data_IF_912736162690
#
_entry.id   IF_912736162690
#
_cell.length_a   1.000
_cell.length_b   1.000
_cell.length_c   1.000
_cell.angle_alpha   90.00
_cell.angle_beta   90.00
_cell.angle_gamma   90.00
#
_symmetry.space_group_name_H-M   'P 1'
#
loop_
_entity.id
_entity.type
_entity.pdbx_description
1 polymer ?
#
# COMPACT_ATOMS: atom_id res chain seq x y z
N UNK A 1 -8.05 52.35 -3.91
CA UNK A 1 -8.19 52.34 -5.53
C UNK A 1 -6.70 52.02 -6.24
N UNK A 2 -6.66 50.55 -6.67
CA UNK A 2 -5.54 50.47 -7.50
C UNK A 2 -5.56 49.16 -8.09
N UNK A 3 -6.59 49.08 -9.16
CA UNK A 3 -6.57 48.24 -10.31
C UNK A 3 -5.12 47.13 -10.54
N UNK A 4 -5.21 46.36 -10.28
CA UNK A 4 -4.26 45.51 -11.40
C UNK A 4 -5.30 43.98 -11.76
N UNK A 5 -4.96 43.83 -13.26
CA UNK A 5 -5.58 43.03 -14.49
C UNK A 5 -4.42 41.84 -13.50
N UNK A 6 -5.64 40.72 -14.08
CA UNK A 6 -4.82 39.25 -13.93
C UNK A 6 -5.61 38.75 -15.02
N UNK A 7 -4.45 38.54 -16.45
CA UNK A 7 -4.32 37.76 -17.62
C UNK A 7 -5.42 36.47 -17.46
N UNK A 8 -6.46 36.28 -18.37
CA UNK A 8 -6.92 35.37 -18.82
C UNK A 8 -5.76 34.49 -19.65
N UNK A 9 -5.24 33.44 -19.05
CA UNK A 9 -4.42 32.77 -19.79
C UNK A 9 -5.15 31.58 -20.64
N UNK A 10 -5.57 31.79 -21.71
CA UNK A 10 -5.87 30.78 -22.88
C UNK A 10 -4.96 29.99 -23.43
N UNK A 11 -4.59 29.06 -22.72
CA UNK A 11 -3.77 28.35 -23.45
C UNK A 11 -4.35 26.88 -24.36
N UNK A 12 -4.53 27.29 -25.68
CA UNK A 12 -5.00 26.54 -26.17
C UNK A 12 -3.36 25.53 -27.13
N UNK A 13 -3.86 24.00 -26.28
CA UNK A 13 -2.64 23.55 -26.62
C UNK A 13 -3.34 22.52 -27.86
N UNK A 14 -2.69 23.01 -29.21
CA UNK A 14 -3.05 22.05 -30.59
C UNK A 14 -1.76 21.05 -30.19
N UNK A 15 -2.59 19.65 -29.89
CA UNK A 15 -1.14 18.37 -29.79
C UNK A 15 -1.78 17.21 -30.97
N UNK A 16 -1.14 17.03 -31.90
CA UNK A 16 -1.59 15.87 -33.10
C UNK A 16 -2.19 14.80 -32.35
N UNK A 17 -3.57 14.65 -32.86
CA UNK A 17 -4.51 13.71 -33.13
C UNK A 17 -3.81 12.46 -33.46
N UNK A 18 -2.91 11.55 -32.77
CA UNK A 18 -2.85 9.75 -33.55
C UNK A 18 -2.52 9.10 -32.53
N UNK A 19 -2.95 9.18 -31.40
CA UNK A 19 -2.46 8.06 -29.97
C UNK A 19 -3.53 7.98 -29.37
N UNK A 20 -3.72 6.60 -29.00
CA UNK A 20 -5.12 6.57 -28.27
C UNK A 20 -4.55 6.97 -26.88
N UNK A 21 -5.42 8.42 -26.39
CA UNK A 21 -5.12 8.73 -25.35
C UNK A 21 -5.74 7.87 -23.72
N UNK A 22 -4.57 7.49 -23.56
CA UNK A 22 -4.74 6.61 -21.83
C UNK A 22 -4.27 7.71 -20.93
N UNK A 23 -4.64 7.26 -19.57
CA UNK A 23 -4.59 8.05 -18.14
C UNK A 23 -3.84 6.57 -17.26
N UNK A 24 -2.57 7.21 -16.90
CA UNK A 24 -2.35 6.38 -15.84
C UNK A 24 -2.59 5.93 -14.96
N UNK A 25 -2.58 4.82 -13.85
CA UNK A 25 -3.24 4.66 -12.80
C UNK A 25 -2.15 4.24 -11.95
N UNK A 26 -1.79 4.69 -10.48
CA UNK A 26 -0.86 4.79 -10.02
C UNK A 26 -0.58 4.93 -8.50
N UNK A 27 -1.18 3.95 -7.92
CA UNK A 27 -1.70 3.13 -6.34
C UNK A 27 -2.40 4.67 -6.22
N UNK A 28 -2.85 4.60 -4.69
CA UNK A 28 -3.71 5.61 -4.19
C UNK A 28 -2.80 7.17 -4.13
N UNK A 29 -3.57 7.99 -4.92
CA UNK A 29 -3.22 8.97 -4.63
C UNK A 29 -1.27 9.67 -4.88
N UNK A 30 -0.96 8.42 -5.98
CA UNK A 30 0.46 8.56 -6.10
C UNK A 30 1.44 7.83 -5.26
N UNK A 31 1.00 7.45 -3.67
CA UNK A 31 1.37 6.51 -2.93
C UNK A 31 1.13 5.30 -3.04
N UNK A 32 2.45 4.46 -2.63
CA UNK A 32 2.46 2.92 -2.99
C UNK A 32 2.72 2.51 -1.65
N UNK A 33 1.87 1.76 -1.00
CA UNK A 33 2.52 1.58 0.92
C UNK A 33 2.95 -0.45 0.66
N UNK A 34 4.70 -0.14 0.74
CA UNK A 34 5.30 -1.74 0.56
C UNK A 34 4.95 -2.37 1.83
N UNK A 35 4.11 -2.04 2.87
CA UNK A 35 3.54 -3.09 4.07
C UNK A 35 1.93 -3.30 3.44
N UNK A 36 1.40 -2.44 2.49
CA UNK A 36 -0.21 -3.10 2.03
C UNK A 36 0.58 -3.84 1.02
N UNK A 37 1.49 -4.05 0.00
CA UNK A 37 1.45 -4.68 -1.15
C UNK A 37 2.40 -5.90 -0.43
N UNK A 38 3.18 -6.26 0.54
CA UNK A 38 3.71 -6.99 1.03
C UNK A 38 2.49 -8.23 1.70
N UNK A 39 1.47 -7.61 2.23
CA UNK A 39 0.68 -8.53 2.93
C UNK A 39 -0.27 -8.92 1.72
N UNK A 40 -0.71 -8.25 1.15
CA UNK A 40 -1.51 -8.90 -0.11
C UNK A 40 -1.05 -9.36 -1.17
N UNK A 41 0.38 -9.78 -0.89
CA UNK A 41 1.08 -10.57 -2.20
C UNK A 41 0.54 -11.85 -2.32
N UNK A 42 -0.11 -13.03 -0.92
CA UNK A 42 -0.29 -14.20 -1.26
C UNK A 42 -1.97 -14.36 -0.81
N UNK A 43 -2.72 -13.14 -0.87
CA UNK A 43 -4.04 -12.75 -0.46
C UNK A 43 -4.56 -13.38 -1.71
N UNK A 44 -5.56 -14.65 -2.21
CA UNK A 44 -5.90 -14.81 -3.06
C UNK A 44 -7.27 -14.18 -3.51
N UNK A 45 -7.81 -13.76 -4.63
CA UNK A 45 -8.81 -13.18 -4.88
C UNK A 45 -9.79 -14.60 -4.97
N UNK A 46 -10.97 -13.58 -3.96
CA UNK A 46 -12.09 -14.26 -4.05
C UNK A 46 -13.01 -13.94 -5.36
N UNK A 47 -14.11 -15.00 -5.58
CA UNK A 47 -14.31 -14.73 -6.99
C UNK A 47 -15.54 -14.08 -6.71
N UNK A 48 -15.21 -13.03 -6.64
CA UNK A 48 -16.67 -11.57 -6.77
C UNK A 48 -17.17 -11.11 -7.94
N UNK A 49 -18.22 -10.53 -8.15
CA UNK A 49 -18.46 -10.10 -9.63
C UNK A 49 -17.37 -9.68 -10.50
N UNK A 50 -16.78 -10.09 -11.57
CA UNK A 50 -16.66 -9.28 -12.89
C UNK A 50 -16.74 -8.43 -13.27
N UNK A 51 -16.11 -7.41 -12.64
CA UNK A 51 -16.15 -6.23 -13.80
C UNK A 51 -15.54 -6.55 -15.11
N UNK A 52 -16.73 -6.54 -16.12
CA UNK A 52 -15.80 -6.86 -17.14
C UNK A 52 -14.97 -5.64 -17.90
N UNK A 53 -15.32 -4.30 -17.28
CA UNK A 53 -14.22 -3.20 -17.57
C UNK A 53 -12.82 -3.39 -16.79
N UNK A 54 -12.87 -4.18 -15.96
CA UNK A 54 -11.19 -4.21 -15.22
C UNK A 54 -10.58 -5.50 -16.01
N UNK A 55 -9.29 -5.17 -16.22
CA UNK A 55 -8.99 -6.07 -17.04
C UNK A 55 -7.77 -6.64 -16.39
N UNK A 56 -7.07 -8.07 -16.43
CA UNK A 56 -5.99 -7.81 -15.47
C UNK A 56 -6.17 -8.17 -13.88
N UNK A 57 -4.89 -7.96 -13.36
CA UNK A 57 -4.90 -8.05 -11.96
C UNK A 57 -6.03 -7.35 -11.08
N UNK A 58 -7.01 -8.24 -10.57
CA UNK A 58 -8.02 -7.74 -9.84
C UNK A 58 -7.63 -6.80 -8.65
N UNK A 59 -6.46 -6.92 -7.89
CA UNK A 59 -5.70 -6.45 -6.88
C UNK A 59 -4.92 -5.52 -7.49
N UNK A 60 -4.34 -5.57 -8.87
CA UNK A 60 -3.66 -4.50 -9.36
C UNK A 60 -3.80 -2.88 -8.47
N UNK A 61 -2.78 -2.05 -8.38
CA UNK A 61 -2.41 -0.64 -8.24
C UNK A 61 -1.95 -0.06 -9.10
N UNK A 62 -1.71 -0.96 -9.89
CA UNK A 62 -0.79 0.26 -11.48
C UNK A 62 -1.19 -0.35 -12.40
N UNK A 63 -1.48 0.34 -13.52
CA UNK A 63 -2.51 0.40 -14.64
C UNK A 63 -2.55 1.32 -15.25
N UNK A 64 -3.64 1.25 -16.37
CA UNK A 64 -4.25 2.26 -17.24
C UNK A 64 -5.39 2.23 -17.43
N UNK A 65 -6.16 3.86 -17.52
CA UNK A 65 -7.53 3.72 -17.64
C UNK A 65 -7.43 3.74 -19.26
N UNK A 66 -8.03 3.46 -20.06
CA UNK A 66 -8.44 3.43 -21.80
C UNK A 66 -9.56 3.36 -22.25
N UNK A 67 -9.95 4.04 -23.60
CA UNK A 67 -11.24 4.23 -23.89
C UNK A 67 -10.85 3.30 -25.70
N UNK A 68 -11.71 2.77 -25.25
CA UNK A 68 -11.58 1.73 -26.88
C UNK A 68 -12.28 2.43 -27.66
N UNK A 69 -11.24 2.88 -29.10
CA UNK A 69 -11.30 3.76 -30.43
C UNK A 69 -12.39 2.47 -31.30
N UNK A 70 -12.33 0.84 -31.10
CA UNK A 70 -13.21 0.64 -31.89
C UNK A 70 -13.20 -0.51 -31.45
N UNK A 71 -13.89 -1.84 -31.96
CA UNK A 71 -14.50 -3.23 -30.95
C UNK A 71 -13.35 -3.75 -31.17
N UNK A 72 -13.08 -4.80 -30.61
CA UNK A 72 -12.03 -6.00 -30.24
C UNK A 72 -10.75 -5.51 -30.79
N UNK A 73 -10.37 -4.17 -30.16
CA UNK A 73 -8.80 -3.76 -30.97
C UNK A 73 -7.85 -4.44 -29.71
N UNK A 74 -6.73 -5.00 -30.64
CA UNK A 74 -5.70 -5.20 -29.52
C UNK A 74 -4.58 -4.43 -28.69
N UNK A 75 -4.68 -4.54 -27.54
CA UNK A 75 -3.78 -3.56 -26.60
C UNK A 75 -2.75 -4.42 -25.50
N UNK A 76 -1.75 -3.57 -25.41
CA UNK A 76 -0.42 -4.12 -25.00
C UNK A 76 -0.19 -3.15 -23.84
N UNK A 77 0.02 -3.31 -22.46
CA UNK A 77 0.76 -2.47 -21.94
C UNK A 77 2.21 -2.92 -20.72
N UNK A 78 2.64 -2.55 -20.86
CA UNK A 78 3.91 -2.66 -19.67
C UNK A 78 4.16 -1.59 -18.89
N UNK A 79 4.37 -1.78 -17.73
CA UNK A 79 4.51 -1.29 -16.35
C UNK A 79 6.01 -1.76 -15.76
N UNK A 80 6.86 -0.55 -15.26
CA UNK A 80 8.35 -0.72 -15.26
C UNK A 80 8.41 0.33 -14.25
N UNK A 81 9.70 0.05 -13.29
CA UNK A 81 10.21 0.77 -12.09
C UNK A 81 11.23 0.48 -11.98
N UNK A 82 12.97 1.55 -12.10
CA UNK A 82 14.30 0.86 -11.99
C UNK A 82 14.35 0.08 -10.69
N UNK A 83 13.54 0.93 -9.53
CA UNK A 83 14.42 0.50 -8.14
C UNK A 83 13.48 -0.33 -7.65
N UNK A 84 11.81 0.12 -7.86
CA UNK A 84 10.94 -1.11 -7.00
C UNK A 84 10.44 -2.67 -7.85
N UNK A 85 10.25 -2.03 -8.86
CA UNK A 85 9.78 -3.12 -10.16
C UNK A 85 10.48 -3.67 -10.96
N UNK A 86 10.08 -5.08 -11.52
CA UNK A 86 10.51 -5.24 -12.73
C UNK A 86 9.09 -4.96 -13.85
N UNK A 87 10.08 -5.11 -15.08
CA UNK A 87 8.97 -4.98 -16.31
C UNK A 87 8.15 -5.99 -16.46
N UNK A 88 6.57 -5.29 -16.25
CA UNK A 88 5.34 -6.23 -16.06
C UNK A 88 4.59 -5.93 -17.24
N UNK A 89 3.99 -6.91 -18.13
CA UNK A 89 3.30 -6.74 -18.70
C UNK A 89 1.92 -7.07 -18.96
N UNK A 90 1.03 -7.02 -19.93
CA UNK A 90 -0.48 -7.20 -20.06
C UNK A 90 -0.83 -7.78 -21.22
N UNK A 91 -1.89 -8.26 -21.99
CA UNK A 91 -1.55 -8.33 -23.09
C UNK A 91 -3.26 -8.80 -23.32
N UNK A 92 -3.90 -8.12 -24.50
CA UNK A 92 -5.47 -8.87 -24.32
C UNK A 92 -6.02 -7.73 -25.35
N UNK A 93 -7.45 -7.52 -25.60
CA UNK A 93 -8.39 -7.08 -26.16
C UNK A 93 -9.37 -6.48 -26.05
N UNK A 94 -9.67 -5.16 -26.46
CA UNK A 94 -10.72 -4.24 -25.67
C UNK A 94 -11.91 -4.56 -26.55
N UNK A 95 -13.07 -5.56 -25.99
CA UNK A 95 -14.41 -5.88 -26.76
C UNK A 95 -15.48 -5.01 -27.29
N UNK A 96 -15.18 -3.50 -26.47
CA UNK A 96 -16.41 -2.80 -27.07
C UNK A 96 -16.23 -1.34 -27.26
N UNK A 97 -16.34 -0.64 -28.25
CA UNK A 97 -16.01 0.62 -29.21
C UNK A 97 -16.46 1.51 -27.84
N UNK A 98 -16.32 2.80 -27.71
CA UNK A 98 -16.49 3.66 -26.40
C UNK A 98 -16.71 3.29 -25.59
N UNK A 99 -16.21 1.99 -24.22
CA UNK A 99 -16.10 1.29 -23.53
C UNK A 99 -14.74 1.99 -22.80
N UNK A 100 -14.48 2.20 -21.60
CA UNK A 100 -13.23 2.61 -21.10
C UNK A 100 -13.11 1.54 -19.88
N UNK A 101 -11.55 0.77 -20.39
CA UNK A 101 -11.27 -0.38 -19.34
C UNK A 101 -9.98 0.26 -19.15
N UNK A 102 -10.15 -0.21 -17.19
CA UNK A 102 -9.08 0.05 -16.70
C UNK A 102 -8.00 -1.09 -16.22
N UNK A 103 -6.89 -1.52 -16.89
CA UNK A 103 -6.26 -2.59 -17.41
C UNK A 103 -5.43 -2.78 -16.58
N UNK A 104 -4.93 -3.43 -15.27
CA UNK A 104 -3.77 -3.48 -14.55
C UNK A 104 -2.91 -4.92 -14.69
N UNK A 105 -1.62 -4.55 -15.08
CA UNK A 105 -1.07 -6.04 -15.22
C UNK A 105 -0.24 -6.57 -13.69
N UNK A 106 -0.23 -7.68 -14.21
CA UNK A 106 0.19 -8.37 -12.63
C UNK A 106 1.42 -7.95 -12.51
N UNK A 107 1.85 -6.84 -11.13
CA UNK A 107 3.20 -6.43 -11.22
C UNK A 107 4.22 -7.46 -10.75
N UNK A 108 5.13 -7.06 -11.09
CA UNK A 108 6.68 -8.06 -10.58
C UNK A 108 7.11 -7.49 -9.79
N UNK A 109 6.93 -7.39 -8.12
CA UNK A 109 7.51 -6.46 -7.38
C UNK A 109 8.65 -6.87 -6.79
N UNK A 110 9.81 -6.03 -6.70
CA UNK A 110 10.76 -6.54 -5.69
C UNK A 110 10.69 -6.47 -4.38
N UNK A 111 10.42 -7.88 -3.93
CA UNK A 111 9.84 -7.47 -2.35
C UNK A 111 11.24 -7.68 -1.71
N UNK A 112 11.94 -7.91 -1.53
CA UNK A 112 13.78 -7.46 -1.20
C UNK A 112 13.84 -6.18 -1.20
N UNK A 113 13.50 -5.01 -2.01
CA UNK A 113 13.92 -3.84 -2.23
C UNK A 113 12.71 -2.74 -1.34
N UNK A 114 11.62 -3.64 -1.42
CA UNK A 114 9.84 -2.99 -0.52
C UNK A 114 10.44 -3.53 0.98
N UNK A 115 10.88 -4.70 1.40
CA UNK A 115 10.82 -4.44 2.61
C UNK A 115 11.74 -3.59 3.32
N UNK A 116 12.98 -3.29 2.20
CA UNK A 116 14.03 -2.29 2.78
C UNK A 116 13.80 -0.82 2.92
N UNK A 117 12.24 -0.36 2.41
CA UNK A 117 11.77 0.88 2.30
C UNK A 117 11.58 1.47 3.65
N UNK A 118 12.53 2.08 4.40
CA UNK A 118 12.64 2.56 5.51
C UNK A 118 12.25 3.90 4.99
N UNK A 119 12.20 4.89 4.22
CA UNK A 119 12.00 6.16 4.00
C UNK A 119 10.69 6.39 2.69
N UNK A 120 9.99 7.58 2.97
CA UNK A 120 9.67 8.08 1.61
C UNK A 120 9.78 8.57 0.81
N UNK A 121 10.09 7.28 -0.22
CA UNK A 121 11.29 7.38 -1.41
C UNK A 121 10.54 7.53 -2.78
N UNK A 122 10.97 8.52 -3.09
CA UNK A 122 10.10 8.96 -4.27
C UNK A 122 10.52 8.23 -5.58
N UNK A 123 9.95 7.14 -6.74
CA UNK A 123 10.20 6.99 -7.81
C UNK A 123 9.10 7.03 -8.90
N UNK A 124 9.91 6.94 -10.20
CA UNK A 124 9.61 7.05 -11.87
C UNK A 124 8.82 5.52 -11.93
N UNK A 125 7.40 6.08 -12.09
CA UNK A 125 6.94 4.52 -12.92
C UNK A 125 6.39 4.83 -14.77
N UNK A 126 6.92 3.81 -15.21
CA UNK A 126 7.20 4.14 -16.85
C UNK A 126 5.85 2.83 -17.34
N UNK A 127 5.40 3.56 -18.25
CA UNK A 127 3.86 2.89 -18.70
C UNK A 127 4.07 3.22 -20.42
N UNK A 128 3.85 2.13 -20.90
CA UNK A 128 3.91 1.59 -22.30
C UNK A 128 3.07 1.16 -22.90
N UNK A 129 2.19 1.73 -23.71
CA UNK A 129 0.87 1.46 -23.78
C UNK A 129 0.87 1.25 -25.73
N UNK A 130 0.47 -0.04 -26.21
CA UNK A 130 0.26 -0.21 -27.42
C UNK A 130 -0.95 -0.69 -27.71
N UNK A 131 -1.65 0.19 -29.05
CA UNK A 131 -2.96 0.28 -29.25
C UNK A 131 -3.46 -0.51 -30.59
N UNK A 132 -3.53 -1.30 -30.93
CA UNK A 132 -3.48 -2.11 -32.53
C UNK A 132 -2.08 -2.22 -33.23
N UNK A 133 -2.16 -1.53 -34.40
CA UNK A 133 -0.82 -1.42 -34.85
C UNK A 133 -0.32 -0.07 -34.82
N UNK A 134 -0.62 1.30 -33.72
CA UNK A 134 -0.19 2.13 -33.83
C UNK A 134 1.48 2.28 -32.83
N UNK A 135 2.15 3.01 -33.17
CA UNK A 135 3.29 2.82 -32.57
C UNK A 135 3.10 2.52 -30.92
N UNK A 136 4.16 2.78 -30.43
CA UNK A 136 3.71 2.75 -28.64
C UNK A 136 4.12 3.97 -27.97
N UNK A 137 2.98 4.10 -27.48
CA UNK A 137 3.48 5.61 -26.50
C UNK A 137 3.76 5.54 -25.21
N UNK A 138 4.46 5.99 -24.79
CA UNK A 138 5.10 5.67 -23.15
C UNK A 138 4.97 7.33 -22.28
N UNK A 139 4.48 7.32 -21.30
CA UNK A 139 3.97 8.39 -20.18
C UNK A 139 4.49 7.87 -18.80
N UNK A 140 5.24 8.68 -18.03
CA UNK A 140 5.78 8.63 -16.97
C UNK A 140 4.67 9.32 -15.51
N UNK A 141 4.78 8.71 -14.76
CA UNK A 141 4.05 9.10 -13.28
C UNK A 141 5.35 9.24 -12.43
N UNK A 142 5.59 10.44 -11.40
CA UNK A 142 6.28 9.95 -10.50
C UNK A 142 5.14 9.83 -9.21
N UNK A 143 5.75 8.42 -8.47
CA UNK A 143 4.72 8.06 -7.06
C UNK A 143 6.35 8.21 -6.02
N UNK A 144 5.11 8.09 -4.74
CA UNK A 144 5.86 8.12 -3.75
C UNK A 144 5.77 6.52 -3.00
N UNK A 145 6.68 5.98 -3.21
CA UNK A 145 6.93 4.42 -2.00
C UNK A 145 6.89 4.89 -0.54
N UNK A 146 5.97 4.60 0.30
CA UNK A 146 5.84 4.86 1.98
C UNK A 146 6.86 4.35 2.63
N UNK A 147 7.24 4.64 3.60
CA UNK A 147 8.04 3.54 4.47
C UNK A 147 7.60 2.68 4.76
N UNK A 148 7.98 0.99 5.10
CA UNK A 148 7.37 -0.14 5.48
C UNK A 148 6.86 -0.39 6.26
N UNK A 149 6.94 0.86 6.89
CA UNK A 149 6.60 1.08 8.48
C UNK A 149 5.34 1.80 8.52
N UNK A 150 4.87 2.03 7.52
CA UNK A 150 3.73 3.28 7.39
C UNK A 150 2.83 1.96 6.52
N UNK A 151 1.59 2.44 7.40
CA UNK A 151 0.42 1.27 7.49
C UNK A 151 -0.15 1.73 7.12
N UNK A 152 -1.08 1.52 5.67
CA UNK A 152 -2.52 2.26 5.25
C UNK A 152 -4.13 1.96 6.14
N UNK A 153 -4.69 2.80 6.65
CA UNK A 153 -5.90 2.54 7.14
C UNK A 153 -6.93 2.45 6.79
N UNK A 154 -7.08 3.23 5.79
CA UNK A 154 -7.72 3.61 4.81
C UNK A 154 -7.76 4.41 3.77
N UNK A 155 -8.05 4.04 2.48
CA UNK A 155 -7.93 5.06 1.24
C UNK A 155 -9.34 5.64 0.92
N UNK A 156 -9.93 6.74 0.49
CA UNK A 156 -10.62 7.25 -0.17
C UNK A 156 -10.32 7.50 -1.77
N UNK A 157 -11.50 6.87 -2.50
CA UNK A 157 -11.43 6.88 -3.88
C UNK A 157 -12.69 7.43 -4.68
N UNK A 158 -12.70 8.82 -4.79
CA UNK A 158 -13.73 9.04 -5.65
C UNK A 158 -15.16 9.65 -3.86
N UNK A 159 -15.88 8.84 -3.62
CA UNK A 159 -16.75 9.25 -2.70
C UNK A 159 -17.09 7.33 -2.09
N UNK A 160 -16.11 6.26 -2.21
CA UNK A 160 -15.95 5.36 -1.62
C UNK A 160 -14.77 5.32 -0.72
N UNK A 161 -14.54 4.77 0.42
CA UNK A 161 -13.94 4.74 1.35
C UNK A 161 -14.15 2.64 1.96
N UNK A 162 -12.48 2.83 1.55
CA UNK A 162 -12.26 1.75 1.79
C UNK A 162 -11.30 1.11 3.37
N UNK A 163 -11.64 0.44 3.56
CA UNK A 163 -10.89 -0.14 5.10
C UNK A 163 -10.14 -1.00 4.73
N UNK A 164 -8.61 -0.64 5.25
CA UNK A 164 -7.06 -1.57 4.74
C UNK A 164 -6.82 -1.70 6.30
N UNK A 165 -7.40 -1.46 7.00
CA UNK A 165 -6.93 -2.11 8.43
C UNK A 165 -6.46 -3.12 8.93
N UNK A 166 -7.02 -4.04 8.09
CA UNK A 166 -6.54 -5.48 8.49
C UNK A 166 -5.22 -5.78 7.94
N UNK A 167 -4.41 -4.93 7.11
CA UNK A 167 -3.04 -4.59 6.79
C UNK A 167 -2.03 -4.93 8.17
N UNK A 168 -2.48 -4.30 9.23
CA UNK A 168 -1.80 -4.12 10.61
C UNK A 168 -1.54 -5.75 10.71
N UNK A 169 -1.81 -6.70 10.20
CA UNK A 169 -1.74 -7.95 10.54
C UNK A 169 -0.06 -8.19 10.07
N UNK A 170 -0.06 -7.70 9.06
CA UNK A 170 1.49 -7.75 8.56
C UNK A 170 2.53 -7.80 8.92
N UNK A 171 2.18 -6.19 10.02
CA UNK A 171 3.97 -5.91 11.05
C UNK A 171 3.64 -6.74 12.27
N UNK A 172 2.47 -8.38 12.55
CA UNK A 172 2.91 -9.44 13.41
C UNK A 172 4.09 -9.79 12.74
N UNK A 173 5.17 -10.20 13.94
CA UNK A 173 6.13 -11.05 13.85
C UNK A 173 6.56 -11.95 14.63
N UNK A 174 5.67 -12.76 15.00
CA UNK A 174 5.90 -14.13 15.81
C UNK A 174 7.03 -14.73 16.20
N UNK A 175 8.08 -14.96 15.08
CA UNK A 175 8.79 -15.54 14.83
C UNK A 175 10.21 -14.54 15.29
N UNK A 176 9.66 -13.70 15.35
CA UNK A 176 11.16 -12.15 16.05
C UNK A 176 11.76 -12.76 16.91
N UNK A 177 13.60 -13.02 16.97
CA UNK A 177 14.13 -13.29 18.18
C UNK A 177 13.95 -12.65 19.21
N UNK A 178 13.53 -11.81 19.25
CA UNK A 178 13.28 -10.65 20.94
C UNK A 178 11.87 -11.40 21.53
N UNK A 179 10.89 -12.12 21.00
CA UNK A 179 9.87 -12.77 21.50
C UNK A 179 10.08 -13.30 22.56
N UNK A 180 10.94 -14.52 22.31
CA UNK A 180 11.12 -15.92 23.58
C UNK A 180 12.06 -14.90 24.38
N UNK A 181 12.79 -14.04 24.32
CA UNK A 181 13.21 -12.99 25.70
C UNK A 181 12.24 -12.95 26.08
N UNK A 182 11.25 -12.05 25.55
CA UNK A 182 10.30 -11.05 26.10
C UNK A 182 9.62 -11.91 26.93
N UNK A 183 9.20 -12.99 26.54
CA UNK A 183 8.10 -14.05 27.34
C UNK A 183 9.02 -14.83 28.28
N UNK A 184 10.05 -14.78 27.76
CA UNK A 184 11.34 -15.69 29.08
C UNK A 184 10.90 -14.68 30.61
N UNK A 185 11.15 -13.30 30.08
CA UNK A 185 11.58 -12.19 31.42
C UNK A 185 10.36 -11.93 31.87
N UNK A 186 9.02 -12.05 31.57
CA UNK A 186 7.63 -11.94 31.78
C UNK A 186 7.62 -12.79 32.62
N UNK A 187 7.57 -13.97 32.93
CA UNK A 187 7.61 -15.50 33.44
C UNK A 187 8.60 -14.95 34.72
N UNK A 188 9.39 -14.12 34.75
CA UNK A 188 10.64 -14.16 35.47
C UNK A 188 10.34 -12.84 36.72
N UNK A 189 8.83 -12.30 36.32
CA UNK A 189 7.85 -11.33 36.93
C UNK A 189 7.70 -12.28 38.00
N UNK A 190 7.25 -13.43 37.53
CA UNK A 190 6.22 -14.41 38.28
C UNK A 190 4.86 -14.13 38.61
N UNK A 191 4.01 -13.00 37.38
CA UNK A 191 2.89 -12.82 37.38
C UNK A 191 1.92 -14.17 37.03
N UNK A 192 2.44 -15.23 35.86
CA UNK A 192 2.13 -16.02 35.59
C UNK A 192 3.22 -17.28 35.60
N UNK A 193 2.95 -18.63 35.80
CA UNK A 193 3.70 -19.58 35.97
C UNK A 193 4.31 -20.14 33.96
N UNK A 194 3.12 -19.95 33.31
CA UNK A 194 3.28 -20.44 31.90
C UNK A 194 2.07 -19.55 30.86
N UNK A 195 2.66 -19.25 29.69
CA UNK A 195 1.93 -18.92 28.95
C UNK A 195 1.09 -20.05 28.13
N UNK A 196 0.04 -19.87 28.18
CA UNK A 196 -1.41 -21.10 27.48
C UNK A 196 -1.88 -20.42 26.76
N UNK A 197 -2.10 -18.58 26.16
CA UNK A 197 -3.10 -18.16 25.77
C UNK A 197 -4.44 -19.12 25.63
N UNK A 198 -5.47 -19.09 25.11
CA UNK A 198 -6.79 -19.61 24.70
C UNK A 198 -7.09 -20.80 25.58
N UNK A 199 -6.04 -21.71 25.82
CA UNK A 199 -6.26 -23.11 26.43
C UNK A 199 -6.57 -23.34 28.03
N UNK A 200 -6.59 -21.99 28.59
CA UNK A 200 -6.76 -21.78 29.87
C UNK A 200 -8.08 -21.84 29.85
N UNK A 201 -8.89 -21.91 28.81
CA UNK A 201 -10.76 -21.65 28.96
C UNK A 201 -11.22 -20.35 29.78
N UNK A 202 -10.64 -19.50 30.16
CA UNK A 202 -11.22 -18.38 30.74
C UNK A 202 -10.32 -17.04 30.66
N UNK A 203 -11.39 -15.91 30.22
CA UNK A 203 -10.67 -14.51 29.87
C UNK A 203 -9.50 -14.27 31.16
N UNK A 204 -10.13 -14.49 32.18
CA UNK A 204 -9.01 -13.22 33.52
C UNK A 204 -8.10 -14.64 33.16
N UNK A 205 -7.43 -15.83 32.98
CA UNK A 205 -6.03 -16.29 32.62
C UNK A 205 -5.48 -15.44 31.09
N UNK A 206 -6.35 -15.26 30.29
CA UNK A 206 -6.09 -14.64 29.04
C UNK A 206 -5.40 -13.04 29.61
N UNK A 207 -6.33 -12.61 30.45
CA UNK A 207 -5.63 -11.30 30.78
C UNK A 207 -4.77 -11.17 31.97
N UNK A 208 -4.63 -12.07 32.73
CA UNK A 208 -2.95 -12.59 33.17
C UNK A 208 -1.97 -12.24 32.44
N UNK A 209 -1.96 -12.96 31.30
CA UNK A 209 -1.30 -13.42 30.76
C UNK A 209 -0.99 -11.67 29.95
N UNK A 210 -1.69 -11.43 29.50
CA UNK A 210 -1.30 -10.20 28.86
C UNK A 210 -0.63 -8.78 29.65
N UNK A 211 -1.40 -8.55 31.24
CA UNK A 211 -1.09 -8.44 32.38
C UNK A 211 0.51 -8.25 32.39
N UNK A 212 0.94 -9.66 32.82
CA UNK A 212 2.52 -10.30 32.60
C UNK A 212 3.18 -9.33 32.04
N UNK A 213 2.82 -9.40 30.52
CA UNK A 213 3.71 -8.63 29.12
C UNK A 213 3.45 -7.00 29.50
N UNK A 214 2.97 -7.17 30.19
CA UNK A 214 2.32 -5.23 30.37
C UNK A 214 3.72 -4.81 31.47
N UNK A 215 3.04 -5.77 32.65
CA UNK A 215 4.08 -5.46 33.43
C UNK A 215 5.90 -5.40 33.13
N UNK A 216 6.04 -6.35 32.40
CA UNK A 216 7.31 -6.06 32.12
C UNK A 216 7.71 -5.00 31.34
N UNK A 217 6.76 -4.42 30.18
CA UNK A 217 7.11 -3.42 29.56
C UNK A 217 7.29 -2.31 30.15
N UNK A 218 6.73 -1.99 31.39
CA UNK A 218 6.75 -0.79 32.54
C UNK A 218 7.67 -1.75 33.09
N UNK A 219 8.08 -2.12 33.73
CA UNK A 219 9.52 -2.66 34.36
C UNK A 219 10.34 -1.92 33.23
N UNK A 220 10.64 -2.29 32.06
CA UNK A 220 11.39 -1.29 31.09
C UNK A 220 11.17 0.09 30.84
N UNK A 221 10.64 0.41 31.34
CA UNK A 221 10.42 1.96 31.61
C UNK A 221 9.94 2.63 29.53
N UNK A 222 9.29 1.00 29.06
CA UNK A 222 8.49 1.44 27.53
C UNK A 222 7.23 2.55 28.14
N UNK A 223 7.20 3.64 27.26
CA UNK A 223 6.82 4.56 27.24
C UNK A 223 5.59 4.74 26.38
N UNK A 224 3.90 5.41 26.22
CA UNK A 224 3.58 5.66 25.07
C UNK A 224 3.58 6.81 24.59
N UNK A 225 4.12 6.99 23.21
CA UNK A 225 3.91 7.70 22.06
C UNK A 225 3.11 8.06 21.46
N UNK A 226 2.54 9.15 21.18
CA UNK A 226 1.51 9.22 20.10
C UNK A 226 1.72 10.27 19.04
N UNK A 227 3.07 10.23 18.84
CA UNK A 227 3.40 10.75 17.48
C UNK A 227 3.61 8.88 16.54
N UNK A 228 1.98 9.47 15.48
CA UNK A 228 2.02 8.35 14.71
C UNK A 228 2.04 9.18 13.52
N UNK A 229 2.03 10.84 13.15
CA UNK A 229 2.04 11.07 11.94
C UNK A 229 3.15 10.95 10.59
N UNK A 230 2.48 10.73 9.52
CA UNK A 230 3.19 10.21 8.82
C UNK A 230 4.02 11.65 7.96
N UNK A 231 5.11 11.33 7.21
CA UNK A 231 5.66 12.74 6.89
C UNK A 231 5.14 12.76 5.31
N UNK A 232 4.64 12.27 4.88
CA UNK A 232 3.47 12.28 3.14
C UNK A 232 1.96 12.03 3.80
N UNK A 233 1.56 13.11 4.41
CA UNK A 233 -0.14 12.66 4.85
C UNK A 233 -0.93 13.34 3.36
N UNK A 234 -2.02 12.56 3.02
CA UNK A 234 -3.07 12.64 1.74
C UNK A 234 -4.21 12.88 2.35
N UNK A 235 -5.18 14.27 1.89
CA UNK A 235 -6.68 13.74 2.47
C UNK A 235 -7.21 12.82 2.23
N UNK A 236 -6.45 11.88 0.93
CA UNK A 236 -7.33 11.08 0.21
C UNK A 236 -6.65 9.89 0.83
N UNK A 237 -5.97 9.07 1.88
CA UNK A 237 -5.38 8.33 2.91
C UNK A 237 -4.75 8.45 3.87
N UNK A 238 -5.50 7.94 4.69
CA UNK A 238 -5.34 7.84 6.37
C UNK A 238 -4.24 6.71 6.45
N UNK A 239 -2.86 6.59 7.24
CA UNK A 239 -1.99 6.12 7.16
C UNK A 239 -1.21 6.45 8.94
N UNK A 240 -0.70 5.26 9.56
CA UNK A 240 0.08 4.93 10.92
C UNK A 240 1.20 4.82 10.44
N UNK A 241 2.08 5.53 11.21
CA UNK A 241 3.12 4.80 11.07
C UNK A 241 3.52 3.91 12.42
N UNK A 242 4.32 2.35 12.40
CA UNK A 242 3.80 1.65 12.64
C UNK A 242 5.77 1.17 13.58
N UNK A 243 5.83 1.07 14.44
CA UNK A 243 7.20 0.64 15.23
C UNK A 243 7.20 -0.63 15.50
N UNK A 244 8.35 -1.39 14.61
CA UNK A 244 8.44 -2.59 14.72
C UNK A 244 8.95 -2.95 16.77
N UNK A 245 9.18 -4.16 16.80
CA UNK A 245 9.40 -4.74 18.23
C UNK A 245 10.78 -3.93 18.82
N UNK A 246 11.97 -3.80 18.19
CA UNK A 246 12.92 -3.93 17.90
C UNK A 246 13.00 -2.44 18.44
N UNK A 247 12.18 -1.66 17.52
CA UNK A 247 12.23 0.46 18.05
C UNK A 247 11.87 0.46 18.93
N UNK A 248 10.59 0.04 19.44
CA UNK A 248 9.96 -0.03 20.76
C UNK A 248 10.83 -0.44 22.07
N UNK A 249 11.68 -1.49 21.96
CA UNK A 249 12.67 -2.22 23.00
C UNK A 249 13.68 -0.95 23.04
N UNK A 250 14.54 -0.85 21.59
CA UNK A 250 15.82 0.63 21.87
C UNK A 250 15.23 1.54 22.30
N UNK A 251 14.44 1.90 21.66
CA UNK A 251 14.00 3.22 21.79
C UNK A 251 12.68 3.84 22.87
N UNK A 252 12.47 3.04 23.84
CA UNK A 252 11.19 2.64 25.19
C UNK A 252 10.20 3.35 24.54
N UNK A 253 9.87 3.17 23.17
CA UNK A 253 8.86 3.85 22.90
C UNK A 253 7.66 3.32 22.48
N UNK A 254 6.56 2.96 22.61
CA UNK A 254 5.41 1.86 21.62
C UNK A 254 4.58 3.24 21.40
N UNK A 255 3.44 3.09 20.24
CA UNK A 255 2.74 3.99 19.51
C UNK A 255 1.16 2.94 19.56
N UNK A 256 0.26 3.39 18.70
CA UNK A 256 -0.98 2.71 18.94
C UNK A 256 -1.47 1.32 18.86
N UNK A 257 -0.32 0.95 17.02
CA UNK A 257 -0.36 -0.87 17.37
C UNK A 257 0.88 -1.55 18.04
N UNK A 258 1.78 -0.48 18.99
CA UNK A 258 2.68 -1.63 19.89
C UNK A 258 1.52 -1.44 21.17
N UNK A 259 0.79 -0.57 21.49
CA UNK A 259 -0.31 -0.80 22.48
C UNK A 259 -1.39 -1.50 22.76
N UNK A 260 -1.69 -2.05 21.41
CA UNK A 260 -3.24 -2.89 21.46
C UNK A 260 -2.69 -4.31 21.21
#
# INVERSE_FOLDING_TARGET
MRNWLVCLFFGLIAGNASGADFTPIAGWDRQLFPSFILGTAAVKAEPFESDDTRLGDVHGLMGISITAASNDIPVDVSVECEEFLEPSRWSGTLPEKGTTYNIYPKIKYKFDRLSQCSQATPATITYRVQVGTSDQEEVTETVTFRSINDCPIKFTDNDYTVDTSFTFATFVNEQHPYVDKLLREALDIGVIDSFTGYQAGTDEEVYRQVYALWDLLVARDVRYSSITTTAADSDNILSQHVRLLEDTINNQQANCVDGS
#
